data_IF_129998188612
#
_entry.id   IF_129998188612
#
_cell.length_a   1.000
_cell.length_b   1.000
_cell.length_c   1.000
_cell.angle_alpha   90.00
_cell.angle_beta   90.00
_cell.angle_gamma   90.00
#
_symmetry.space_group_name_H-M   'P 1'
#
loop_
_entity.id
_entity.type
_entity.pdbx_description
1 polymer ?
#
# COMPACT_ATOMS: atom_id res chain seq x y z
N UNK A 1 12.03 5.17 2.57
CA UNK A 1 12.89 3.93 2.37
C UNK A 1 13.52 4.28 4.03
N UNK A 2 13.96 5.69 4.71
CA UNK A 2 14.31 6.23 6.12
C UNK A 2 12.72 5.52 6.96
N UNK A 3 11.67 5.77 6.89
CA UNK A 3 11.31 5.14 7.78
C UNK A 3 10.87 4.19 8.40
N UNK A 4 11.01 3.48 7.28
CA UNK A 4 11.13 1.44 7.20
C UNK A 4 12.75 1.47 8.40
N UNK A 5 13.38 1.63 8.18
CA UNK A 5 14.73 1.71 8.77
C UNK A 5 14.74 2.01 10.00
N UNK A 6 14.27 3.68 10.28
CA UNK A 6 13.76 3.71 11.75
C UNK A 6 13.05 2.67 12.38
N UNK A 7 11.72 2.33 12.07
CA UNK A 7 10.70 1.51 12.38
C UNK A 7 11.28 -0.09 13.22
N UNK A 8 12.20 -0.64 12.01
CA UNK A 8 13.18 -1.52 12.05
C UNK A 8 13.97 -1.87 13.25
N UNK A 9 14.73 -0.55 13.45
CA UNK A 9 15.72 -0.68 14.32
C UNK A 9 15.49 -0.37 15.45
N UNK A 10 14.27 0.91 16.03
CA UNK A 10 13.26 0.88 17.01
C UNK A 10 12.98 -0.98 17.61
N UNK A 11 12.47 -1.43 16.31
CA UNK A 11 11.77 -3.09 16.93
C UNK A 11 12.95 -3.66 17.31
N UNK A 12 14.40 -3.67 16.62
CA UNK A 12 15.31 -4.42 17.29
C UNK A 12 16.04 -3.98 18.55
N UNK A 13 16.12 -2.54 18.66
CA UNK A 13 16.49 -2.13 20.30
C UNK A 13 15.26 -2.45 21.13
N UNK A 14 13.88 -2.27 20.95
CA UNK A 14 13.21 -3.00 21.95
C UNK A 14 12.98 -4.35 22.18
N UNK A 15 13.10 -5.44 21.18
CA UNK A 15 13.52 -6.63 21.36
C UNK A 15 14.31 -6.78 22.56
N UNK A 16 15.92 -6.45 22.07
CA UNK A 16 16.79 -6.26 22.83
C UNK A 16 16.82 -5.80 24.45
N UNK A 17 15.65 -5.33 25.09
CA UNK A 17 15.63 -4.62 26.06
C UNK A 17 14.24 -5.85 26.80
N UNK A 18 13.84 -6.72 26.03
CA UNK A 18 13.17 -8.00 26.47
C UNK A 18 13.66 -9.52 26.40
N UNK A 19 15.08 -9.58 26.27
CA UNK A 19 15.54 -10.57 26.02
C UNK A 19 15.79 -11.76 27.22
N UNK A 20 15.78 -12.91 27.03
CA UNK A 20 16.23 -13.88 28.19
C UNK A 20 17.51 -13.32 28.59
N UNK A 21 17.75 -13.83 29.84
CA UNK A 21 19.07 -13.33 30.15
C UNK A 21 20.20 -14.36 29.68
N UNK A 22 20.05 -15.49 29.63
CA UNK A 22 20.74 -16.49 28.58
C UNK A 22 21.48 -16.18 27.91
N UNK A 23 20.96 -15.56 26.90
CA UNK A 23 20.98 -15.18 25.52
C UNK A 23 22.26 -14.35 25.39
N UNK A 24 22.74 -14.76 23.93
CA UNK A 24 24.33 -14.06 24.01
C UNK A 24 24.27 -12.67 24.06
N UNK A 25 23.57 -12.18 23.01
CA UNK A 25 23.07 -10.52 23.00
C UNK A 25 22.86 -10.39 24.54
N UNK A 26 22.11 -10.67 25.34
CA UNK A 26 21.87 -10.26 26.93
C UNK A 26 23.34 -9.94 27.44
N UNK A 27 24.24 -11.11 27.62
CA UNK A 27 25.13 -11.05 28.07
C UNK A 27 26.29 -10.13 27.42
N UNK A 28 26.18 -9.88 25.89
CA UNK A 28 27.12 -9.02 25.25
C UNK A 28 26.60 -7.59 25.39
N UNK A 29 25.30 -7.44 25.55
CA UNK A 29 25.09 -5.61 25.91
C UNK A 29 25.74 -4.81 26.81
N UNK A 30 26.20 -5.35 27.78
CA UNK A 30 27.03 -3.59 28.70
C UNK A 30 28.01 -3.42 28.08
N UNK A 31 28.76 -4.23 27.22
CA UNK A 31 29.92 -4.10 26.20
C UNK A 31 29.59 -3.77 25.26
N UNK A 32 28.68 -4.12 24.59
CA UNK A 32 28.17 -3.44 23.30
C UNK A 32 27.67 -2.05 23.58
N UNK A 33 27.35 -1.55 24.50
CA UNK A 33 26.25 -0.13 25.13
C UNK A 33 27.47 0.38 26.03
N UNK A 34 28.72 -0.03 26.28
CA UNK A 34 29.44 0.74 26.76
C UNK A 34 30.37 2.16 25.95
N UNK A 35 30.51 3.09 26.32
CA UNK A 35 31.00 4.46 25.77
C UNK A 35 32.35 3.84 24.85
N UNK A 36 32.93 3.21 25.41
CA UNK A 36 34.18 2.31 24.71
C UNK A 36 34.62 1.63 23.88
N UNK A 37 33.25 1.00 23.89
CA UNK A 37 32.99 0.34 22.29
C UNK A 37 32.90 0.86 21.45
N UNK A 38 33.75 0.15 20.10
CA UNK A 38 33.59 0.79 18.96
C UNK A 38 32.33 0.54 17.99
N UNK A 39 30.71 -0.48 18.80
CA UNK A 39 30.05 -0.90 18.24
C UNK A 39 28.84 -0.21 17.39
N UNK A 40 28.52 0.05 16.59
CA UNK A 40 27.05 0.63 15.77
C UNK A 40 26.02 0.61 16.95
N UNK A 41 25.60 0.38 18.07
CA UNK A 41 24.83 0.07 19.22
C UNK A 41 24.03 1.95 19.15
N UNK A 42 25.33 3.03 19.73
CA UNK A 42 24.38 4.38 19.59
C UNK A 42 24.15 4.74 17.97
N UNK A 43 24.54 4.28 17.15
CA UNK A 43 24.10 4.68 16.15
C UNK A 43 22.63 4.19 15.64
N UNK A 44 22.35 3.00 15.54
CA UNK A 44 21.39 2.65 15.77
C UNK A 44 20.13 3.23 16.72
N UNK A 45 20.46 3.20 17.55
CA UNK A 45 19.79 4.09 18.76
C UNK A 45 19.69 5.32 18.67
N UNK A 46 20.36 5.73 17.41
CA UNK A 46 20.69 7.57 17.28
C UNK A 46 19.26 8.02 16.55
N UNK A 47 17.93 7.04 16.53
CA UNK A 47 17.25 6.86 15.16
C UNK A 47 15.88 7.69 15.63
N UNK A 48 15.76 8.43 14.73
CA UNK A 48 14.07 9.30 15.05
C UNK A 48 13.31 8.64 16.30
N UNK A 49 13.09 7.59 15.42
CA UNK A 49 11.44 6.51 16.69
C UNK A 49 12.06 6.01 18.17
N UNK A 50 13.37 6.17 17.93
CA UNK A 50 13.59 5.65 19.35
C UNK A 50 14.04 6.55 20.09
N UNK A 51 14.73 7.65 19.55
CA UNK A 51 15.11 8.85 20.31
C UNK A 51 13.86 9.42 21.45
N UNK A 52 12.58 9.24 20.61
CA UNK A 52 11.45 10.19 21.03
C UNK A 52 10.84 8.62 22.63
N UNK A 53 11.05 7.85 22.35
CA UNK A 53 10.91 6.81 23.17
C UNK A 53 12.10 6.96 24.33
N UNK A 54 13.34 7.44 24.17
CA UNK A 54 14.33 7.83 25.04
C UNK A 54 13.67 8.18 26.58
N UNK A 55 14.10 7.99 27.68
CA UNK A 55 13.86 8.47 28.87
C UNK A 55 12.70 7.96 29.83
N UNK A 56 12.18 8.50 30.67
CA UNK A 56 11.23 7.45 31.83
C UNK A 56 10.04 6.86 30.84
N UNK A 57 9.91 6.75 29.77
CA UNK A 57 9.24 6.05 28.77
C UNK A 57 9.97 4.59 28.79
N UNK A 58 11.09 4.56 28.54
CA UNK A 58 11.64 2.90 28.90
C UNK A 58 11.49 2.36 29.41
N UNK A 59 11.54 2.75 31.06
CA UNK A 59 11.30 1.61 31.97
C UNK A 59 9.65 1.24 32.29
N UNK A 60 8.74 2.05 31.59
CA UNK A 60 7.03 1.68 31.58
C UNK A 60 6.71 0.96 30.24
N UNK A 61 8.13 0.95 29.16
CA UNK A 61 7.50 0.78 27.90
C UNK A 61 7.59 -1.27 28.04
N UNK A 62 6.19 -1.38 27.90
CA UNK A 62 5.64 -2.64 27.65
C UNK A 62 5.37 -2.87 25.89
N UNK A 63 5.15 -4.09 25.73
CA UNK A 63 4.97 -4.30 23.84
C UNK A 63 3.76 -2.88 23.54
N UNK A 64 2.79 -3.19 24.44
CA UNK A 64 1.27 -3.04 23.79
C UNK A 64 1.99 -1.26 23.34
N UNK A 65 2.38 -0.67 24.48
CA UNK A 65 2.58 0.94 24.28
C UNK A 65 3.68 0.92 23.26
N UNK A 66 4.85 0.03 23.11
CA UNK A 66 5.55 -0.12 21.80
C UNK A 66 4.84 -0.03 20.72
N UNK A 67 3.86 -0.87 20.29
CA UNK A 67 3.00 -1.04 19.12
C UNK A 67 2.40 -0.12 19.15
N UNK A 68 1.64 0.42 20.10
CA UNK A 68 0.75 1.83 19.70
C UNK A 68 1.88 2.97 19.27
N UNK A 69 2.96 3.59 19.61
CA UNK A 69 4.10 4.58 19.47
C UNK A 69 4.54 4.33 18.06
N UNK A 70 4.32 3.14 17.94
CA UNK A 70 5.27 2.42 16.65
C UNK A 70 4.12 2.62 15.58
N UNK A 71 3.01 2.24 15.97
CA UNK A 71 1.86 2.88 14.61
C UNK A 71 1.20 4.53 14.67
N UNK A 72 1.05 4.81 15.59
CA UNK A 72 1.52 6.74 15.66
C UNK A 72 2.63 7.08 15.35
N UNK A 73 4.04 7.01 15.16
CA UNK A 73 5.39 7.13 14.71
C UNK A 73 5.01 7.47 12.87
N UNK A 74 4.55 5.96 12.67
CA UNK A 74 4.21 4.94 11.21
C UNK A 74 3.12 6.63 10.49
N UNK A 75 2.11 6.70 11.59
CA UNK A 75 0.70 7.59 11.22
C UNK A 75 1.22 9.16 10.82
N UNK A 76 1.99 9.67 11.71
CA UNK A 76 2.74 11.11 11.87
C UNK A 76 3.32 10.93 10.56
N UNK A 77 4.00 10.29 10.17
CA UNK A 77 5.13 10.49 8.99
C UNK A 77 4.28 9.83 8.10
N UNK A 78 3.65 9.66 7.54
CA UNK A 78 2.63 9.00 6.65
C UNK A 78 1.95 10.57 5.98
N UNK A 79 1.05 11.23 7.61
CA UNK A 79 0.42 12.60 7.40
C UNK A 79 1.78 13.81 6.95
N UNK A 80 2.51 13.78 7.18
CA UNK A 80 3.67 14.48 7.29
C UNK A 80 4.30 14.83 5.59
N UNK A 81 4.34 13.25 4.98
CA UNK A 81 4.73 13.01 2.69
C UNK A 81 3.43 13.25 2.62
N UNK A 82 2.00 13.22 2.38
CA UNK A 82 0.55 13.21 2.54
C UNK A 82 0.73 14.67 2.07
N UNK A 83 1.00 15.71 3.62
CA UNK A 83 1.03 17.07 2.87
C UNK A 83 1.91 17.71 2.69
N UNK A 84 3.38 17.26 2.44
CA UNK A 84 4.12 17.76 2.31
C UNK A 84 5.25 17.14 0.81
N UNK A 85 3.77 16.72 0.04
CA UNK A 85 4.49 15.73 -0.98
C UNK A 85 3.83 16.23 -2.62
N UNK A 86 3.85 17.34 -3.12
CA UNK A 86 3.83 17.12 -4.61
C UNK A 86 3.42 15.86 -5.66
N UNK A 87 3.85 14.90 -4.79
CA UNK A 87 3.34 13.00 -5.19
C UNK A 87 2.38 12.97 -5.34
N UNK A 88 2.21 12.65 -7.23
CA UNK A 88 0.66 12.00 -7.79
C UNK A 88 0.43 10.51 -6.53
N UNK A 89 1.29 9.53 -6.62
CA UNK A 89 1.37 8.92 -6.12
C UNK A 89 0.73 8.40 -4.37
N UNK A 90 1.25 9.30 -4.07
CA UNK A 90 0.75 9.71 -1.62
C UNK A 90 -0.68 9.91 -2.33
N UNK A 91 -1.18 11.11 -2.80
CA UNK A 91 -2.31 10.95 -3.19
C UNK A 91 -4.06 10.52 -3.41
N UNK A 92 -3.73 9.36 -4.39
CA UNK A 92 -3.77 8.25 -4.88
C UNK A 92 -4.25 7.32 -3.79
N UNK A 93 -3.41 7.18 -3.01
CA UNK A 93 -3.00 5.92 -1.76
C UNK A 93 -4.45 6.44 -0.66
N UNK A 94 -4.59 5.11 0.36
CA UNK A 94 -5.47 5.19 0.87
C UNK A 94 -5.09 6.32 2.31
N UNK A 95 -5.96 7.15 2.48
CA UNK A 95 -5.29 8.34 3.97
C UNK A 95 -4.89 7.26 5.11
N UNK A 96 -5.34 5.96 5.28
CA UNK A 96 -5.20 4.87 6.45
C UNK A 96 -3.69 4.03 5.92
N UNK A 97 -3.01 4.38 6.94
CA UNK A 97 -2.03 3.23 7.38
C UNK A 97 -2.54 1.81 7.38
N UNK A 98 -2.76 0.90 6.51
CA UNK A 98 -3.22 -0.06 6.58
C UNK A 98 -2.90 -1.37 5.98
N UNK A 99 -2.57 -2.50 5.45
CA UNK A 99 -2.80 -3.96 4.85
C UNK A 99 -4.07 -3.68 3.58
N UNK A 100 -3.43 -3.47 2.20
CA UNK A 100 -4.79 -2.87 1.13
C UNK A 100 -5.38 -4.55 1.09
N UNK A 101 -6.60 -3.77 1.21
CA UNK A 101 -7.58 -5.02 1.10
C UNK A 101 -7.44 -6.09 -0.26
N UNK A 102 -6.69 -5.49 -1.47
CA UNK A 102 -6.49 -6.40 -2.27
C UNK A 102 -5.46 -7.66 -2.38
N UNK A 103 -4.66 -7.58 -1.33
CA UNK A 103 -3.82 -8.65 -0.89
C UNK A 103 -4.43 -9.88 -0.06
N UNK A 104 -5.77 -9.81 0.52
CA UNK A 104 -6.46 -10.56 1.05
C UNK A 104 -7.93 -10.85 0.45
N UNK A 105 -8.99 -10.01 0.16
CA UNK A 105 -9.99 -10.08 -1.05
C UNK A 105 -9.89 -11.07 -2.07
N UNK A 106 -10.93 -11.85 -1.80
CA UNK A 106 -11.41 -12.81 -2.75
C UNK A 106 -10.58 -12.61 -4.75
N UNK A 107 -10.07 -13.07 -5.20
CA UNK A 107 -9.92 -12.46 -6.77
C UNK A 107 -8.87 -14.00 -7.08
N UNK A 108 -8.86 -13.81 -8.40
CA UNK A 108 -8.39 -14.72 -9.29
C UNK A 108 -6.71 -14.33 -9.10
N UNK A 109 -5.90 -15.45 -9.34
CA UNK A 109 -4.52 -14.48 -9.35
C UNK A 109 -4.36 -13.51 -10.63
N UNK A 110 -4.78 -13.39 -11.86
CA UNK A 110 -4.56 -12.29 -12.78
C UNK A 110 -5.46 -11.44 -12.58
N UNK A 111 -6.46 -11.19 -12.06
CA UNK A 111 -7.24 -10.03 -11.39
C UNK A 111 -6.54 -9.17 -10.72
N UNK A 112 -5.83 -9.74 -9.40
CA UNK A 112 -4.87 -9.45 -7.92
C UNK A 112 -3.71 -8.94 -8.88
N UNK A 113 -3.05 -9.97 -9.98
CA UNK A 113 -1.89 -9.20 -10.96
C UNK A 113 -2.05 -7.58 -11.20
N UNK A 114 -3.40 -7.79 -11.97
CA UNK A 114 -3.67 -6.16 -12.72
C UNK A 114 -4.26 -4.85 -11.16
N UNK A 115 -4.30 -5.51 -10.31
CA UNK A 115 -5.35 -4.58 -10.25
C UNK A 115 -3.73 -3.91 -9.03
N UNK A 116 -2.85 -5.32 -8.77
CA UNK A 116 -1.54 -4.70 -7.91
C UNK A 116 -0.75 -3.44 -8.94
N UNK A 117 -0.12 -3.84 -9.97
CA UNK A 117 0.14 -3.84 -11.40
C UNK A 117 -0.29 -2.04 -11.24
N UNK A 118 -1.54 -1.79 -11.52
CA UNK A 118 -2.07 -0.22 -11.63
C UNK A 118 -1.79 0.21 -10.31
N UNK A 119 -1.82 -0.34 -8.68
CA UNK A 119 -1.83 0.26 -7.68
C UNK A 119 -0.06 0.77 -7.41
N UNK A 120 0.91 -0.20 -8.17
CA UNK A 120 1.78 0.40 -8.07
C UNK A 120 2.98 1.33 -8.83
N UNK A 121 2.05 1.80 -9.91
CA UNK A 121 2.32 3.01 -10.95
C UNK A 121 2.63 1.62 -12.07
N UNK A 122 2.28 1.12 -12.00
CA UNK A 122 2.80 0.43 -13.52
C UNK A 122 1.66 0.09 -14.71
N UNK A 123 2.44 1.01 -15.25
CA UNK A 123 1.20 1.20 -16.66
C UNK A 123 2.36 -0.57 -17.62
N UNK A 124 1.57 -1.52 -18.07
CA UNK A 124 2.42 -2.18 -18.89
C UNK A 124 3.32 -2.25 -19.57
N UNK A 125 4.56 -2.77 -19.31
CA UNK A 125 5.66 -2.34 -20.60
C UNK A 125 6.43 -1.62 -20.51
N UNK A 126 6.84 -0.72 -19.94
CA UNK A 126 7.92 0.42 -18.64
C UNK A 126 8.08 1.11 -19.84
N UNK A 127 8.27 0.93 -21.03
CA UNK A 127 8.21 1.87 -22.33
C UNK A 127 7.01 2.54 -22.79
N UNK A 128 7.01 3.73 -23.01
CA UNK A 128 5.83 4.33 -23.62
C UNK A 128 5.81 3.98 -25.04
N UNK A 129 4.35 3.06 -24.98
CA UNK A 129 3.56 2.57 -26.46
C UNK A 129 2.69 3.59 -27.24
N UNK A 130 2.62 3.86 -27.70
CA UNK A 130 1.33 4.10 -28.85
C UNK A 130 0.21 4.03 -28.83
N UNK A 131 -0.51 4.73 -28.76
CA UNK A 131 -2.14 4.45 -28.43
C UNK A 131 -2.94 3.77 -30.07
N UNK A 132 -3.73 2.76 -29.88
CA UNK A 132 -4.15 1.98 -30.89
C UNK A 132 -5.19 3.07 -31.63
N UNK A 133 -5.62 3.64 -30.85
CA UNK A 133 -6.73 4.42 -31.08
C UNK A 133 -6.45 5.81 -31.45
N UNK A 134 -5.57 6.13 -30.50
CA UNK A 134 -4.79 7.72 -31.31
C UNK A 134 -3.51 7.82 -31.94
N UNK A 135 -3.26 7.29 -32.68
CA UNK A 135 -1.64 7.69 -33.17
C UNK A 135 -1.37 8.69 -33.31
N UNK A 136 0.08 8.65 -32.58
CA UNK A 136 0.84 9.99 -31.95
C UNK A 136 0.77 10.20 -30.23
N UNK A 137 -0.73 9.88 -30.07
CA UNK A 137 -0.20 9.52 -28.41
C UNK A 137 0.32 8.80 -27.84
N UNK A 138 1.03 8.60 -26.58
CA UNK A 138 1.58 7.67 -25.79
C UNK A 138 0.44 7.07 -24.81
N UNK A 139 0.75 6.07 -24.50
CA UNK A 139 -0.08 5.32 -23.77
C UNK A 139 0.35 6.04 -22.02
N UNK A 140 -0.47 6.75 -21.71
CA UNK A 140 -0.27 7.52 -20.49
C UNK A 140 -1.64 6.85 -19.10
N UNK A 141 -1.88 7.43 -17.78
CA UNK A 141 -2.79 7.09 -17.07
C UNK A 141 -3.71 8.02 -17.68
N UNK A 142 -3.75 9.14 -17.59
CA UNK A 142 -4.18 10.73 -17.84
C UNK A 142 -5.38 10.00 -19.60
N UNK A 143 -4.40 9.76 -20.09
CA UNK A 143 -4.64 9.38 -21.77
C UNK A 143 -5.41 7.96 -21.57
N UNK A 144 -5.51 7.21 -20.55
CA UNK A 144 -6.20 5.87 -20.71
C UNK A 144 -7.58 6.05 -19.98
N UNK A 145 -7.77 7.70 -18.99
CA UNK A 145 -8.90 7.22 -18.43
C UNK A 145 -9.95 8.49 -19.90
N UNK A 146 -9.32 9.05 -20.39
CA UNK A 146 -9.60 9.69 -21.79
C UNK A 146 -10.22 8.48 -22.73
N UNK A 147 -9.20 7.94 -23.77
CA UNK A 147 -9.42 7.19 -24.26
C UNK A 147 -10.18 6.03 -24.57
N UNK A 148 -10.47 5.12 -23.05
CA UNK A 148 -11.61 4.43 -22.84
C UNK A 148 -12.45 4.87 -21.49
N UNK A 149 -12.82 6.03 -21.58
CA UNK A 149 -13.88 6.84 -20.88
C UNK A 149 -14.10 6.58 -19.71
N UNK A 150 -13.08 5.90 -19.01
CA UNK A 150 -13.20 5.27 -17.78
C UNK A 150 -13.98 5.28 -16.90
N UNK A 151 -14.19 7.15 -16.53
CA UNK A 151 -15.10 8.12 -15.83
C UNK A 151 -16.60 7.52 -16.06
N UNK A 152 -17.00 7.52 -16.99
CA UNK A 152 -18.30 7.62 -17.82
C UNK A 152 -18.92 5.64 -17.48
N UNK A 153 -17.76 4.92 -17.81
CA UNK A 153 -18.09 3.43 -17.71
C UNK A 153 -18.06 3.13 -16.04
N UNK A 154 -17.44 3.80 -14.96
CA UNK A 154 -17.21 4.03 -13.49
C UNK A 154 -18.36 4.48 -12.79
N UNK A 155 -19.52 5.39 -13.64
CA UNK A 155 -19.80 6.12 -13.26
C UNK A 155 -19.67 7.38 -12.25
N UNK A 156 -18.45 7.84 -12.82
CA UNK A 156 -17.83 8.52 -11.86
C UNK A 156 -17.86 10.12 -12.65
N UNK A 157 -17.46 11.24 -11.74
CA UNK A 157 -17.54 12.74 -12.06
C UNK A 157 -16.02 12.93 -12.84
N UNK A 158 -15.97 13.73 -13.76
CA UNK A 158 -14.36 13.77 -14.21
C UNK A 158 -13.54 14.63 -13.73
N UNK A 159 -14.42 15.33 -12.24
CA UNK A 159 -13.79 16.15 -11.37
C UNK A 159 -12.50 15.08 -10.38
N UNK A 160 -12.74 13.85 -10.64
CA UNK A 160 -12.21 12.69 -9.92
C UNK A 160 -10.55 12.33 -10.87
N UNK A 161 -9.84 12.88 -10.35
CA UNK A 161 -8.39 12.73 -11.64
C UNK A 161 -7.78 11.50 -11.77
N UNK A 162 -7.95 10.58 -10.41
CA UNK A 162 -7.98 8.56 -10.78
C UNK A 162 -9.24 8.28 -10.43
N UNK A 163 -9.50 7.78 -11.45
CA UNK A 163 -11.35 7.40 -11.06
C UNK A 163 -11.17 5.00 -10.72
N UNK A 164 -10.13 5.10 -11.07
CA UNK A 164 -9.73 3.43 -10.60
C UNK A 164 -8.95 3.66 -9.36
N UNK A 165 -8.31 4.37 -9.06
CA UNK A 165 -7.27 4.42 -7.45
C UNK A 165 -8.37 4.81 -6.44
N UNK A 166 -9.21 6.04 -7.33
CA UNK A 166 -10.10 6.23 -5.98
C UNK A 166 -10.93 5.22 -5.22
N UNK A 167 -11.74 4.22 -6.76
CA UNK A 167 -12.45 2.98 -6.41
C UNK A 167 -11.64 2.17 -5.44
N UNK A 168 -10.35 1.77 -6.16
CA UNK A 168 -10.10 0.77 -5.41
C UNK A 168 -9.56 1.47 -4.00
N UNK A 169 -9.56 2.41 -3.21
CA UNK A 169 -9.51 3.42 -2.33
C UNK A 169 -11.02 2.79 -1.32
N UNK A 170 -11.69 2.59 -1.74
CA UNK A 170 -13.02 2.31 -0.93
C UNK A 170 -12.97 0.82 -1.43
N UNK A 171 -12.69 0.36 -1.30
CA UNK A 171 -12.49 -1.46 -1.51
C UNK A 171 -13.04 -1.68 0.09
N UNK A 172 -13.68 -2.60 0.42
CA UNK A 172 -14.57 -3.23 1.73
C UNK A 172 -13.09 -3.76 2.54
N UNK A 173 -12.98 -2.96 3.73
CA UNK A 173 -11.93 -3.86 4.95
C UNK A 173 -12.36 -5.11 5.65
N UNK A 174 -13.34 -5.28 5.75
CA UNK A 174 -14.76 -6.31 6.40
C UNK A 174 -15.25 -6.03 5.45
N UNK A 175 -16.24 -7.74 5.73
CA UNK A 175 -17.72 -7.78 5.10
C UNK A 175 -18.65 -7.34 4.92
N UNK A 176 -19.19 -6.30 4.36
CA UNK A 176 -20.10 -4.88 4.23
C UNK A 176 -21.00 -5.14 4.61
N UNK A 177 -21.83 -4.46 4.88
CA UNK A 177 -23.53 -4.83 5.21
C UNK A 177 -24.00 -4.79 3.04
N UNK A 178 -24.77 -5.69 3.40
CA UNK A 178 -25.56 -5.82 2.09
C UNK A 178 -26.10 -3.97 1.58
N UNK A 179 -26.46 -3.58 2.02
CA UNK A 179 -26.65 -2.02 1.60
C UNK A 179 -25.35 -1.23 0.98
N UNK A 180 -24.05 -1.62 1.59
CA UNK A 180 -22.84 -1.19 0.98
C UNK A 180 -22.03 -1.96 0.12
N UNK A 181 -22.55 -3.05 -0.19
CA UNK A 181 -22.65 -3.56 -1.28
C UNK A 181 -22.92 -3.41 -2.62
N UNK A 182 -24.49 -3.31 -2.63
CA UNK A 182 -24.75 -3.11 -4.18
C UNK A 182 -23.82 -2.12 -4.85
N UNK A 183 -23.18 -0.88 -4.81
CA UNK A 183 -22.27 -0.59 -5.91
C UNK A 183 -21.58 -1.62 -6.66
N UNK A 184 -21.11 -2.08 -5.57
CA UNK A 184 -20.14 -3.49 -5.87
C UNK A 184 -20.14 -4.57 -6.73
N UNK A 185 -21.00 -4.61 -7.29
CA UNK A 185 -22.10 -5.79 -7.64
C UNK A 185 -22.30 -5.26 -9.17
N UNK A 186 -21.68 -3.71 -9.40
CA UNK A 186 -21.59 -3.18 -10.70
C UNK A 186 -20.27 -2.82 -10.95
N UNK A 187 -20.11 -2.10 -9.89
CA UNK A 187 -18.72 -1.38 -10.29
C UNK A 187 -17.64 -2.28 -10.69
N UNK A 188 -17.53 -3.28 -10.12
CA UNK A 188 -16.08 -4.37 -10.02
C UNK A 188 -16.24 -5.16 -11.33
N UNK A 189 -17.31 -5.77 -11.49
CA UNK A 189 -17.17 -6.38 -13.21
C UNK A 189 -16.49 -5.08 -13.73
N UNK A 190 -16.92 -3.96 -13.82
CA UNK A 190 -16.72 -3.01 -15.16
C UNK A 190 -15.11 -2.45 -14.72
N UNK A 191 -14.66 -2.92 -13.86
CA UNK A 191 -13.42 -2.82 -12.99
C UNK A 191 -12.10 -3.60 -13.91
N UNK A 192 -12.67 -4.76 -13.27
CA UNK A 192 -12.17 -5.86 -13.88
C UNK A 192 -11.88 -5.92 -15.14
N UNK A 193 -12.87 -5.62 -15.99
CA UNK A 193 -12.81 -5.59 -17.70
C UNK A 193 -12.12 -4.32 -17.88
N UNK A 194 -12.24 -3.32 -17.14
CA UNK A 194 -11.27 -2.19 -17.42
C UNK A 194 -9.97 -2.25 -17.27
N UNK A 195 -9.38 -2.80 -16.51
CA UNK A 195 -8.29 -3.68 -15.76
C UNK A 195 -7.17 -4.22 -16.94
N UNK A 196 -8.36 -5.59 -17.51
CA UNK A 196 -8.09 -6.26 -18.53
C UNK A 196 -7.92 -5.76 -20.09
N UNK A 197 -8.86 -4.88 -20.29
CA UNK A 197 -8.42 -4.22 -21.67
C UNK A 197 -7.02 -3.52 -21.43
N UNK A 198 -6.47 -2.49 -20.48
CA UNK A 198 -5.36 -1.96 -20.55
C UNK A 198 -4.33 -2.93 -20.22
N UNK A 199 -4.63 -4.15 -19.71
CA UNK A 199 -3.72 -5.04 -19.79
C UNK A 199 -3.37 -5.74 -21.84
N UNK A 200 -3.97 -5.85 -21.95
CA UNK A 200 -4.69 -6.41 -23.72
C UNK A 200 -3.71 -5.01 -24.69
N UNK A 201 -4.22 -4.12 -24.44
CA UNK A 201 -3.80 -2.54 -25.42
C UNK A 201 -2.09 -2.31 -24.64
N UNK A 202 -1.66 -2.99 -23.92
CA UNK A 202 0.12 -2.63 -23.77
C UNK A 202 0.70 -4.10 -23.77
N UNK A 203 0.25 -5.11 -23.95
CA UNK A 203 0.50 -6.65 -24.11
C UNK A 203 0.80 -7.29 -25.51
N UNK A 204 0.97 -7.23 -26.04
CA UNK A 204 1.20 -8.09 -27.78
C UNK A 204 0.54 -9.31 -27.66
N UNK A 205 0.42 -10.20 -26.71
CA UNK A 205 -0.33 -11.32 -26.91
C UNK A 205 -1.62 -10.87 -25.37
N UNK A 206 -2.62 -11.53 -25.96
CA UNK A 206 -3.96 -11.47 -25.65
C UNK A 206 -3.89 -12.49 -24.60
N UNK A 207 -4.60 -12.23 -22.96
CA UNK A 207 -4.63 -13.36 -22.18
C UNK A 207 -6.23 -13.31 -22.91
N UNK A 208 -7.09 -14.67 -22.66
CA UNK A 208 -7.95 -14.64 -22.71
C UNK A 208 -9.01 -13.88 -22.41
N UNK A 209 -10.34 -13.27 -22.45
CA UNK A 209 -11.05 -12.63 -22.22
C UNK A 209 -11.40 -13.44 -20.56
N UNK A 210 -11.73 -12.59 -19.39
CA UNK A 210 -12.09 -13.20 -18.44
C UNK A 210 -13.58 -13.82 -18.69
N UNK A 211 -13.93 -14.97 -17.92
CA UNK A 211 -14.57 -15.79 -18.00
C UNK A 211 -15.76 -14.65 -16.75
N UNK A 212 -16.80 -14.70 -16.74
CA UNK A 212 -17.24 -13.78 -15.77
C UNK A 212 -16.30 -12.65 -14.36
N UNK A 213 -15.80 -11.85 -14.98
CA UNK A 213 -15.07 -10.64 -14.65
C UNK A 213 -15.55 -10.57 -13.17
N UNK A 214 -14.53 -10.51 -12.12
CA UNK A 214 -14.91 -10.36 -10.56
C UNK A 214 -15.65 -11.11 -9.81
N UNK A 215 -16.32 -12.11 -10.05
CA UNK A 215 -17.01 -13.06 -9.44
C UNK A 215 -16.57 -13.38 -8.32
N UNK A 216 -15.38 -13.72 -8.23
CA UNK A 216 -15.00 -14.39 -7.02
C UNK A 216 -15.36 -12.91 -5.60
N UNK A 217 -15.15 -11.97 -5.94
CA UNK A 217 -15.50 -10.95 -5.00
C UNK A 217 -16.93 -10.83 -4.89
N UNK A 218 -17.46 -10.57 -5.76
CA UNK A 218 -18.92 -10.69 -5.50
C UNK A 218 -19.84 -11.82 -5.20
N UNK A 219 -19.03 -13.25 -5.02
CA UNK A 219 -19.99 -14.06 -3.93
C UNK A 219 -19.34 -13.84 -2.51
N UNK A 220 -18.62 -13.23 -2.68
CA UNK A 220 -18.25 -13.06 -1.30
C UNK A 220 -18.78 -11.80 -0.89
N UNK A 221 -19.26 -11.28 -1.29
CA UNK A 221 -20.06 -10.08 -0.61
C UNK A 221 -21.59 -10.35 -0.34
N UNK A 222 -21.96 -9.81 0.92
CA UNK A 222 -23.06 -10.36 1.16
C UNK A 222 -24.24 -9.82 -0.18
N UNK A 223 -24.99 -10.35 -0.32
CA UNK A 223 -26.40 -10.02 -1.12
C UNK A 223 -27.58 -9.22 -0.41
#
# INVERSE_FOLDING_TARGET
MRTRIAALQAQYLFRSTHLPDDTLLAHLLPHIQSSTSRSHWYKLANTLMWKSLCGPILDTLDKKKFLSLRTKFLADQFQHLYNNSDSILLSSTRPTIQVDPILWLPMTCSERSRVLRWRLGWLPGGKPKECIFHPYHNWSRRHAFDCLQIHHRLYLPRSIEDPISFLLNLLPLHKPRPTASHSWFTLWPILCTILHELDYYFHDECPPPPIDPGVKLLNWLPK
#
